data_IF_531570711067
#
_entry.id   IF_531570711067
#
_cell.length_a   1.000
_cell.length_b   1.000
_cell.length_c   1.000
_cell.angle_alpha   90.00
_cell.angle_beta   90.00
_cell.angle_gamma   90.00
#
_symmetry.space_group_name_H-M   'P 1'
#
loop_
_entity.id
_entity.type
_entity.pdbx_description
1 polymer ?
#
# COMPACT_ATOMS: atom_id res chain seq x y z
N UNK A 1 17.22 4.10 3.87
CA UNK A 1 15.73 3.76 4.55
C UNK A 1 15.51 2.04 4.47
N UNK A 2 14.71 1.42 5.00
CA UNK A 2 13.62 0.73 4.97
C UNK A 2 13.01 0.34 3.86
N UNK A 3 12.82 -0.48 2.92
CA UNK A 3 12.29 -0.74 2.13
C UNK A 3 11.55 -2.00 1.35
N UNK A 4 10.05 -1.71 2.63
CA UNK A 4 9.66 -3.44 3.36
C UNK A 4 7.85 -3.03 2.55
N UNK A 5 7.79 -3.61 1.32
CA UNK A 5 6.20 -3.50 1.34
C UNK A 5 5.32 -4.86 0.31
N UNK A 6 4.06 -4.71 0.24
CA UNK A 6 3.87 -5.96 -1.12
C UNK A 6 2.40 -5.07 -1.44
N UNK A 7 2.34 -4.75 -2.84
CA UNK A 7 1.29 -4.02 -3.23
C UNK A 7 0.52 -4.88 -4.72
N UNK A 8 -0.40 -4.86 -4.61
CA UNK A 8 -1.24 -5.68 -5.47
C UNK A 8 -1.77 -4.30 -7.07
N UNK A 9 -0.99 -4.71 -7.68
CA UNK A 9 -0.37 -3.95 -9.08
C UNK A 9 -1.73 -4.71 -10.42
N UNK A 10 -2.42 -3.77 -11.10
CA UNK A 10 -3.06 -4.37 -12.06
C UNK A 10 -2.10 -5.43 -13.34
N UNK A 11 -2.47 -6.47 -13.44
CA UNK A 11 -1.67 -7.08 -14.56
C UNK A 11 -1.40 -6.48 -15.84
N UNK A 12 -2.04 -6.02 -16.20
CA UNK A 12 -1.91 -5.06 -17.38
C UNK A 12 -1.10 -4.01 -17.09
N UNK A 13 -1.13 -3.31 -16.02
CA UNK A 13 0.34 -2.37 -15.55
C UNK A 13 1.43 -2.57 -15.03
N UNK A 14 2.09 -3.96 -14.69
CA UNK A 14 2.77 -4.68 -14.14
C UNK A 14 4.07 -4.11 -14.88
N UNK A 15 4.02 -4.24 -15.77
CA UNK A 15 4.96 -3.35 -16.60
C UNK A 15 5.41 -2.38 -16.27
N UNK A 16 4.95 -1.33 -16.56
CA UNK A 16 4.78 -0.12 -15.93
C UNK A 16 5.78 0.13 -14.37
N UNK A 17 5.05 -0.69 -13.66
CA UNK A 17 5.50 -0.89 -12.05
C UNK A 17 7.12 -1.26 -12.04
N UNK A 18 7.13 -2.53 -12.87
CA UNK A 18 8.66 -3.10 -12.77
C UNK A 18 9.95 -2.32 -13.22
N UNK A 19 9.46 -1.52 -14.18
CA UNK A 19 10.38 -0.53 -14.99
C UNK A 19 10.90 0.50 -13.85
N UNK A 20 9.48 1.12 -13.38
CA UNK A 20 9.75 2.45 -12.84
C UNK A 20 10.59 1.44 -11.32
N UNK A 21 10.52 0.59 -11.22
CA UNK A 21 10.93 -0.14 -9.52
C UNK A 21 12.31 -0.29 -9.79
N UNK A 22 12.56 -1.24 -10.70
CA UNK A 22 14.01 -1.73 -11.57
C UNK A 22 14.92 -0.12 -11.63
N UNK A 23 14.46 1.28 -12.28
CA UNK A 23 15.09 2.13 -12.80
C UNK A 23 15.46 2.82 -11.44
N UNK A 24 14.09 3.31 -10.51
CA UNK A 24 14.11 3.92 -9.44
C UNK A 24 14.82 3.84 -7.74
N UNK A 25 14.49 2.67 -7.68
CA UNK A 25 14.09 1.61 -6.59
C UNK A 25 15.68 0.25 -6.61
N UNK A 26 15.70 -0.53 -7.30
CA UNK A 26 16.80 -1.11 -7.85
C UNK A 26 16.66 -2.33 -6.80
N UNK A 27 15.39 -2.48 -5.95
CA UNK A 27 15.89 -3.88 -5.50
C UNK A 27 15.53 -5.41 -6.11
N UNK A 28 16.37 -6.10 -6.30
CA UNK A 28 16.33 -7.38 -6.58
C UNK A 28 16.56 -8.42 -6.03
N UNK A 29 16.15 -9.59 -5.96
CA UNK A 29 14.88 -9.92 -6.64
C UNK A 29 13.31 -9.48 -6.12
N UNK A 30 12.53 -9.57 -6.21
CA UNK A 30 11.26 -8.84 -6.04
C UNK A 30 10.37 -10.66 -6.39
N UNK A 31 9.28 -10.70 -5.04
CA UNK A 31 8.20 -11.98 -5.50
C UNK A 31 7.03 -11.56 -6.28
N UNK A 32 6.35 -12.30 -6.65
CA UNK A 32 5.26 -12.07 -7.90
C UNK A 32 4.23 -13.23 -7.72
N UNK A 33 3.31 -12.86 -7.03
CA UNK A 33 2.29 -13.65 -7.20
C UNK A 33 0.62 -13.61 -7.95
N UNK A 34 0.31 -13.88 -8.75
CA UNK A 34 -0.75 -13.45 -9.75
C UNK A 34 -1.54 -13.80 -8.54
N UNK A 35 -3.35 -12.87 -8.46
CA UNK A 35 -4.10 -13.16 -7.64
C UNK A 35 -5.32 -11.87 -8.18
N UNK A 36 -6.55 -12.99 -8.22
CA UNK A 36 -8.00 -12.09 -7.97
C UNK A 36 -8.60 -12.62 -7.28
N UNK A 37 -9.85 -11.74 -6.98
CA UNK A 37 -10.69 -11.56 -5.74
C UNK A 37 -11.53 -13.40 -5.94
N UNK A 38 -11.77 -14.27 -5.01
CA UNK A 38 -12.74 -14.61 -5.39
C UNK A 38 -14.15 -14.52 -5.16
N UNK A 39 -15.18 -14.47 -6.30
CA UNK A 39 -16.63 -14.49 -6.17
C UNK A 39 -16.64 -12.62 -6.35
N UNK A 40 -18.05 -12.25 -6.37
CA UNK A 40 -18.43 -10.66 -6.67
C UNK A 40 -18.10 -9.75 -5.16
N UNK A 41 -17.55 -10.29 -4.42
CA UNK A 41 -17.35 -9.73 -2.72
C UNK A 41 -16.54 -8.99 -3.03
N UNK A 42 -16.83 -7.87 -2.68
CA UNK A 42 -15.76 -6.34 -2.60
C UNK A 42 -15.35 -6.33 -1.22
N UNK A 43 -14.47 -6.16 -0.54
CA UNK A 43 -13.96 -6.39 0.94
C UNK A 43 -13.62 -5.06 0.95
N UNK A 44 -14.03 -4.06 2.12
CA UNK A 44 -14.60 -2.64 2.19
C UNK A 44 -13.53 -1.94 2.38
N UNK A 45 -12.45 -2.32 3.30
CA UNK A 45 -11.35 -1.89 3.92
C UNK A 45 -9.53 -2.16 3.07
N UNK A 46 -10.41 -3.09 1.81
CA UNK A 46 -9.68 -3.61 1.10
C UNK A 46 -9.67 -4.06 -0.80
N UNK A 47 -10.75 -3.02 -1.22
CA UNK A 47 -11.42 -2.71 -2.07
C UNK A 47 -11.05 -3.35 -3.82
N UNK A 48 -10.30 -4.29 -3.78
CA UNK A 48 -9.62 -4.88 -4.95
C UNK A 48 -10.53 -4.74 -5.64
N UNK A 49 -10.94 -5.02 -7.45
CA UNK A 49 -11.86 -5.30 -8.12
C UNK A 49 -12.06 -6.94 -8.43
N UNK A 50 -13.49 -7.30 -8.29
CA UNK A 50 -13.24 -8.85 -8.73
C UNK A 50 -13.24 -9.32 -9.86
N UNK A 51 -13.48 -7.79 -10.93
CA UNK A 51 -13.38 -8.50 -12.24
C UNK A 51 -11.83 -8.21 -12.99
N UNK A 52 -10.84 -8.02 -11.83
CA UNK A 52 -9.10 -7.53 -12.32
C UNK A 52 -8.36 -8.47 -11.89
N UNK A 53 -7.30 -9.13 -12.87
CA UNK A 53 -6.28 -9.75 -12.35
C UNK A 53 -5.22 -8.55 -12.00
N UNK A 54 -4.62 -8.92 -10.81
CA UNK A 54 -3.52 -8.36 -10.15
C UNK A 54 -2.56 -9.35 -9.54
N UNK A 55 -1.08 -8.56 -9.65
CA UNK A 55 0.11 -9.43 -9.18
C UNK A 55 0.41 -8.54 -7.97
N UNK A 56 0.43 -9.67 -6.67
CA UNK A 56 1.11 -9.14 -5.64
C UNK A 56 2.55 -9.10 -5.81
N UNK A 57 2.99 -7.93 -5.59
CA UNK A 57 4.50 -7.62 -6.04
C UNK A 57 4.82 -7.61 -4.56
N UNK A 58 6.15 -8.78 -3.88
CA UNK A 58 6.81 -7.99 -2.89
C UNK A 58 8.00 -7.85 -2.36
N UNK A 59 8.52 -7.25 -2.21
CA UNK A 59 9.93 -6.20 -1.78
C UNK A 59 9.81 -6.09 -0.55
N UNK A 60 11.34 -6.37 0.23
CA UNK A 60 12.07 -6.46 1.13
C UNK A 60 13.55 -6.08 1.25
N UNK A 61 14.15 -4.45 1.20
CA UNK A 61 15.39 -4.31 1.59
C UNK A 61 15.77 -3.19 2.15
N UNK A 62 16.98 -2.51 2.45
CA UNK A 62 17.65 -1.25 2.39
C UNK A 62 17.75 -0.28 1.26
N UNK A 63 17.32 0.99 0.91
CA UNK A 63 17.70 1.59 -0.23
C UNK A 63 18.27 2.75 -0.10
N UNK A 64 19.89 3.33 -0.46
CA UNK A 64 20.37 4.40 0.32
C UNK A 64 19.77 5.47 -0.13
N UNK A 65 19.86 6.80 0.80
CA UNK A 65 18.88 7.96 0.42
C UNK A 65 20.52 8.79 0.22
N UNK A 66 20.00 9.67 -1.06
CA UNK A 66 21.08 10.83 -1.73
C UNK A 66 21.18 11.80 -0.43
N UNK A 67 22.04 12.78 -0.66
CA UNK A 67 22.03 13.73 -0.21
C UNK A 67 21.37 14.42 0.09
N UNK A 68 20.75 15.26 1.29
CA UNK A 68 19.35 15.86 1.47
C UNK A 68 17.85 15.34 1.30
N UNK A 69 18.22 13.82 0.66
CA UNK A 69 16.75 13.02 0.90
C UNK A 69 16.23 12.47 2.61
N UNK A 70 14.75 12.85 2.69
CA UNK A 70 14.38 12.59 3.98
C UNK A 70 14.18 11.13 4.31
N UNK A 71 14.11 10.82 5.62
CA UNK A 71 13.05 8.99 5.71
C UNK A 71 12.04 8.87 5.20
N UNK A 72 11.57 7.98 4.30
CA UNK A 72 10.16 7.55 3.88
C UNK A 72 10.15 8.19 1.94
N UNK A 73 11.50 8.19 1.22
CA UNK A 73 11.32 9.38 0.07
C UNK A 73 11.17 8.01 -0.94
N UNK A 74 11.94 7.20 -0.64
CA UNK A 74 11.77 5.69 -1.56
C UNK A 74 10.25 5.39 -1.42
N UNK A 75 10.03 5.28 -0.31
CA UNK A 75 8.05 4.60 -0.06
C UNK A 75 7.11 5.36 -0.29
N UNK A 76 7.44 6.52 -0.15
CA UNK A 76 6.56 7.72 -0.43
C UNK A 76 6.58 8.09 -1.92
N UNK A 77 7.67 7.45 -3.00
CA UNK A 77 7.55 7.45 -4.49
C UNK A 77 6.48 6.27 -4.98
N UNK A 78 6.95 5.22 -4.14
CA UNK A 78 6.25 4.11 -4.76
C UNK A 78 5.07 3.69 -4.56
N UNK A 79 4.67 4.51 -3.09
CA UNK A 79 3.30 4.26 -2.80
C UNK A 79 2.39 5.59 -3.65
N UNK A 80 2.99 6.40 -4.55
CA UNK A 80 2.28 7.46 -5.07
C UNK A 80 2.24 6.60 -6.68
N UNK A 81 3.21 5.90 -7.47
CA UNK A 81 3.11 4.96 -8.40
C UNK A 81 1.89 3.78 -8.39
N UNK A 82 2.08 3.22 -7.31
CA UNK A 82 1.15 2.23 -6.80
C UNK A 82 -0.17 2.92 -7.30
N UNK A 83 -0.44 4.09 -6.36
CA UNK A 83 -1.89 4.53 -6.68
C UNK A 83 -2.35 5.33 -8.03
N UNK A 84 -1.11 5.88 -9.16
CA UNK A 84 -1.53 5.92 -10.24
C UNK A 84 -1.57 5.38 -11.20
N UNK A 85 -0.61 3.73 -10.77
CA UNK A 85 -1.37 2.58 -11.32
C UNK A 85 -2.20 2.13 -11.58
N UNK A 86 -3.39 2.52 -10.23
CA UNK A 86 -4.97 1.92 -9.61
C UNK A 86 -4.49 0.78 -8.90
N UNK A 87 -3.09 0.84 -8.51
CA UNK A 87 -2.81 -0.58 -7.42
C UNK A 87 -3.08 -0.63 -5.79
N UNK A 88 -2.99 -1.35 -5.23
CA UNK A 88 -3.37 -0.73 -3.70
C UNK A 88 -2.00 -1.62 -2.93
N UNK A 89 -1.75 -0.82 -1.66
CA UNK A 89 -0.78 -1.33 -0.69
C UNK A 89 -1.33 -2.09 0.39
N UNK A 90 -0.80 -3.13 0.54
CA UNK A 90 -0.55 -4.10 2.06
C UNK A 90 -0.39 -3.13 2.98
N UNK A 91 -1.52 -2.79 4.19
CA UNK A 91 -0.92 -2.31 5.55
C UNK A 91 -0.30 -3.29 6.21
N UNK A 92 0.51 -4.09 5.89
CA UNK A 92 2.04 -4.91 7.27
C UNK A 92 2.96 -3.97 7.24
N UNK A 93 2.96 -3.47 6.50
CA UNK A 93 4.49 -2.35 6.87
C UNK A 93 4.11 -0.96 7.08
N UNK A 94 5.17 0.07 7.61
CA UNK A 94 4.76 1.32 7.55
C UNK A 94 4.29 2.16 6.58
N UNK A 95 3.65 2.48 6.15
CA UNK A 95 2.92 4.07 4.94
C UNK A 95 3.16 5.02 5.66
N UNK A 96 3.04 5.50 4.17
CA UNK A 96 3.71 7.21 4.19
C UNK A 96 2.52 8.08 3.44
N UNK A 97 1.75 7.58 3.32
CA UNK A 97 0.41 8.08 2.37
C UNK A 97 0.27 9.73 3.48
N UNK A 98 -0.56 10.93 3.41
CA UNK A 98 -0.99 11.73 3.81
C UNK A 98 -2.57 11.09 4.47
N UNK A 99 -2.60 11.52 5.20
CA UNK A 99 -3.90 10.98 6.38
C UNK A 99 -5.61 11.16 5.19
N UNK A 100 -5.67 12.26 4.46
CA UNK A 100 -6.61 11.92 3.16
C UNK A 100 -6.07 10.99 2.08
N UNK A 101 -5.16 10.61 1.95
CA UNK A 101 -5.00 9.95 0.73
C UNK A 101 -5.69 8.49 1.25
N UNK A 102 -4.37 8.19 2.74
CA UNK A 102 -4.73 7.02 2.97
C UNK A 102 -6.11 6.68 3.13
N UNK A 103 -7.02 7.00 4.05
CA UNK A 103 -8.79 7.32 4.32
C UNK A 103 -9.18 6.89 2.66
N UNK A 104 -8.75 7.76 1.47
CA UNK A 104 -9.17 7.75 0.50
C UNK A 104 -8.97 6.10 0.20
N UNK A 105 -7.78 5.55 -0.09
CA UNK A 105 -7.69 3.95 -0.29
C UNK A 105 -7.80 3.11 0.24
N UNK A 106 -8.48 3.17 1.88
CA UNK A 106 -8.73 1.93 3.41
C UNK A 106 -10.19 2.57 3.16
N UNK A 107 -11.12 3.25 2.44
CA UNK A 107 -12.36 3.65 2.99
C UNK A 107 -12.54 3.61 4.36
N UNK A 108 -11.96 5.36 4.64
CA UNK A 108 -12.39 5.90 5.76
C UNK A 108 -13.66 6.13 6.60
N UNK A 109 -14.67 6.19 5.69
CA UNK A 109 -16.46 6.09 6.49
C UNK A 109 -16.31 5.10 6.68
N UNK A 110 -15.81 3.70 6.09
CA UNK A 110 -16.81 2.39 6.51
C UNK A 110 -15.62 2.25 7.70
N UNK A 111 -14.83 2.20 7.86
CA UNK A 111 -13.48 2.24 8.78
C UNK A 111 -14.35 3.07 9.90
N UNK A 112 -14.21 4.27 10.23
CA UNK A 112 -14.83 5.07 10.81
C UNK A 112 -16.19 4.58 12.03
N UNK A 113 -17.02 3.94 11.10
CA UNK A 113 -18.16 3.49 11.83
C UNK A 113 -18.16 2.21 12.25
N UNK A 114 -17.37 1.46 11.92
CA UNK A 114 -16.78 0.14 11.98
C UNK A 114 -16.25 0.48 14.10
N UNK A 115 -15.58 1.34 14.17
CA UNK A 115 -14.62 1.84 15.19
C UNK A 115 -15.69 2.47 15.73
N UNK A 116 -16.20 2.92 15.57
CA UNK A 116 -17.48 3.70 16.65
C UNK A 116 -18.34 2.67 17.06
N UNK A 117 -18.48 1.50 16.17
CA UNK A 117 -19.52 -0.18 16.87
C UNK A 117 -18.44 -0.18 17.66
N UNK A 118 -17.59 -1.00 17.33
CA UNK A 118 -16.96 -2.11 18.14
C UNK A 118 -15.72 -1.40 19.40
N UNK A 119 -15.78 -0.44 19.09
CA UNK A 119 -14.20 0.42 19.93
C UNK A 119 -14.78 2.07 20.32
N UNK A 120 -15.69 2.42 20.71
CA UNK A 120 -17.02 3.43 21.13
C UNK A 120 -15.68 4.85 21.75
N UNK A 121 -14.92 4.21 22.76
CA UNK A 121 -14.02 4.53 23.72
C UNK A 121 -12.79 4.90 22.85
N UNK A 122 -12.51 4.66 22.31
CA UNK A 122 -10.83 4.30 21.37
C UNK A 122 -9.62 3.86 21.95
N UNK A 123 -10.36 2.57 22.81
CA UNK A 123 -9.13 1.94 23.35
C UNK A 123 -7.55 1.59 22.86
N UNK A 124 -8.27 1.14 21.31
CA UNK A 124 -7.06 0.95 20.25
C UNK A 124 -6.89 1.83 19.31
N UNK A 125 -5.34 2.16 19.07
CA UNK A 125 -4.98 2.76 17.80
C UNK A 125 -6.39 2.81 16.63
N UNK A 126 -6.53 3.61 15.92
CA UNK A 126 -6.76 3.38 14.45
C UNK A 126 -6.13 2.92 13.01
N UNK A 127 -6.46 2.90 11.91
CA UNK A 127 -5.06 2.35 11.24
C UNK A 127 -4.54 3.14 10.51
N UNK A 128 -5.00 4.24 10.79
CA UNK A 128 -3.84 5.29 10.28
C UNK A 128 -2.21 5.91 11.62
N UNK A 129 -3.22 5.89 12.63
CA UNK A 129 -2.52 6.02 13.94
C UNK A 129 -1.32 4.62 13.49
N UNK A 130 -1.86 3.29 13.46
CA UNK A 130 -0.95 2.71 13.38
C UNK A 130 -0.07 2.15 12.35
N UNK A 131 -0.37 2.60 11.20
CA UNK A 131 0.08 2.19 9.75
C UNK A 131 1.05 3.25 9.42
N UNK A 132 1.06 4.59 9.97
CA UNK A 132 1.28 6.17 9.39
C UNK A 132 2.47 6.46 10.52
N UNK A 133 1.31 6.57 12.07
CA UNK A 133 1.60 7.36 12.87
C UNK A 133 3.02 6.79 13.69
N UNK A 134 2.81 5.41 13.75
CA UNK A 134 3.33 4.06 14.43
C UNK A 134 3.32 4.32 16.10
N UNK A 135 1.69 4.55 16.22
CA UNK A 135 1.17 4.87 17.69
C UNK A 135 0.07 3.80 18.05
#
# INVERSE_FOLDING_TARGET
>A
EPVIQDVEIPVDRLEDFLDFFHSEIGITPVWLCPLRVRDDTRWPLYPLDPDTLYVNVGFWSSVRLAPGEQDGTHNRRIERVVADLGGHKSLYSTSYYPERDFWRHYNGDTYQALKRTYDPDGRLPDLYDKCVRGR
#
